data_IF_858163955368
#
_entry.id   IF_858163955368
#
_cell.length_a   1.000
_cell.length_b   1.000
_cell.length_c   1.000
_cell.angle_alpha   90.00
_cell.angle_beta   90.00
_cell.angle_gamma   90.00
#
_symmetry.space_group_name_H-M   'P 1'
#
loop_
_entity.id
_entity.type
_entity.pdbx_description
1 polymer ?
#
# COMPACT_ATOMS: atom_id res chain seq x y z
N UNK A 1 -13.34 -18.54 -20.79
CA UNK A 1 -13.65 -19.51 -21.76
C UNK A 1 -14.99 -19.81 -21.93
N UNK A 2 -15.87 -19.12 -23.24
CA UNK A 2 -15.30 -17.76 -23.43
C UNK A 2 -16.54 -17.14 -24.27
N UNK A 3 -16.90 -15.88 -23.28
CA UNK A 3 -16.61 -14.22 -23.30
C UNK A 3 -16.86 -13.96 -24.94
N UNK A 4 -17.81 -12.83 -24.71
CA UNK A 4 -18.24 -11.80 -25.95
C UNK A 4 -18.45 -12.43 -27.27
N UNK A 5 -17.93 -13.14 -27.76
CA UNK A 5 -17.83 -13.84 -28.77
C UNK A 5 -18.97 -15.41 -29.45
N UNK A 6 -19.58 -15.13 -28.43
CA UNK A 6 -20.71 -16.79 -28.77
C UNK A 6 -20.56 -18.14 -29.09
N UNK A 7 -19.92 -18.63 -28.17
CA UNK A 7 -19.51 -19.93 -28.42
C UNK A 7 -19.82 -20.86 -26.88
N UNK A 8 -20.81 -21.67 -27.38
CA UNK A 8 -21.13 -22.72 -26.57
C UNK A 8 -21.84 -22.82 -24.90
N UNK A 9 -22.02 -21.71 -24.80
CA UNK A 9 -23.50 -21.34 -23.65
C UNK A 9 -23.95 -23.20 -22.62
N UNK A 10 -22.81 -23.69 -21.97
CA UNK A 10 -23.64 -24.51 -20.40
C UNK A 10 -23.18 -24.53 -19.07
N UNK A 11 -21.89 -23.46 -18.89
CA UNK A 11 -21.38 -23.44 -17.82
C UNK A 11 -20.41 -22.41 -17.40
N UNK A 12 -21.09 -21.21 -18.16
CA UNK A 12 -20.13 -20.12 -17.74
C UNK A 12 -20.12 -19.71 -16.15
N UNK A 13 -19.61 -20.41 -15.16
CA UNK A 13 -18.97 -19.55 -14.21
C UNK A 13 -17.87 -18.81 -14.02
N UNK A 14 -18.30 -17.24 -13.49
CA UNK A 14 -17.21 -16.63 -13.68
C UNK A 14 -16.10 -17.21 -12.78
N UNK A 15 -14.66 -17.03 -13.13
CA UNK A 15 -13.39 -17.62 -12.61
C UNK A 15 -13.72 -17.24 -11.02
N UNK A 16 -13.43 -18.08 -9.90
CA UNK A 16 -13.22 -17.27 -8.42
C UNK A 16 -12.39 -15.83 -8.29
N UNK A 17 -11.73 -15.77 -9.05
CA UNK A 17 -11.03 -14.14 -9.54
C UNK A 17 -11.87 -13.28 -9.91
N UNK A 18 -13.10 -13.32 -10.49
CA UNK A 18 -13.69 -13.09 -11.70
C UNK A 18 -14.77 -12.00 -10.53
N UNK A 19 -15.71 -11.06 -10.60
CA UNK A 19 -17.04 -10.37 -10.48
C UNK A 19 -18.19 -10.91 -11.71
N UNK A 20 -19.06 -10.89 -11.04
CA UNK A 20 -20.36 -11.57 -12.13
C UNK A 20 -21.41 -9.99 -11.88
N UNK A 21 -21.68 -9.75 -12.76
CA UNK A 21 -22.44 -8.32 -13.25
C UNK A 21 -23.83 -8.57 -12.52
N UNK A 22 -24.67 -7.59 -12.20
CA UNK A 22 -25.94 -8.29 -11.57
C UNK A 22 -27.12 -9.20 -12.57
N UNK A 23 -27.28 -7.52 -13.34
CA UNK A 23 -27.99 -7.75 -14.54
C UNK A 23 -27.81 -8.25 -15.94
N UNK A 24 -26.75 -7.88 -16.49
CA UNK A 24 -26.02 -8.49 -17.24
C UNK A 24 -25.18 -9.98 -17.73
N UNK A 25 -24.93 -10.29 -16.24
CA UNK A 25 -24.08 -11.38 -16.21
C UNK A 25 -22.55 -11.75 -16.55
N UNK A 26 -22.26 -10.51 -17.15
CA UNK A 26 -20.76 -10.45 -17.77
C UNK A 26 -19.91 -10.35 -16.56
N UNK A 27 -18.74 -11.17 -16.27
CA UNK A 27 -17.47 -11.28 -15.51
C UNK A 27 -16.62 -10.59 -16.10
N UNK A 28 -16.33 -9.51 -15.26
CA UNK A 28 -15.24 -8.78 -14.83
C UNK A 28 -14.23 -8.72 -14.12
N UNK A 29 -13.11 -8.45 -14.24
CA UNK A 29 -12.10 -8.97 -12.91
C UNK A 29 -12.54 -8.64 -11.36
N UNK A 30 -12.45 -9.24 -10.29
CA UNK A 30 -12.92 -8.39 -8.92
C UNK A 30 -11.99 -7.07 -8.94
N UNK A 31 -10.66 -6.71 -9.51
CA UNK A 31 -10.49 -5.75 -9.52
C UNK A 31 -10.99 -4.86 -9.80
N UNK A 32 -11.38 -4.76 -11.13
CA UNK A 32 -12.72 -3.92 -11.83
C UNK A 32 -13.70 -3.41 -10.72
N UNK A 33 -14.21 -3.94 -10.07
CA UNK A 33 -15.02 -3.77 -8.86
C UNK A 33 -14.70 -2.40 -7.40
N UNK A 34 -15.53 -1.89 -7.52
CA UNK A 34 -15.30 -0.35 -7.50
C UNK A 34 -13.96 0.26 -7.10
N UNK A 35 -13.85 0.12 -8.63
CA UNK A 35 -12.67 1.03 -9.46
C UNK A 35 -13.01 2.41 -9.51
N UNK A 36 -14.12 2.84 -9.20
CA UNK A 36 -14.24 4.27 -10.11
C UNK A 36 -14.92 4.46 -11.63
N UNK A 37 -14.75 3.21 -12.26
CA UNK A 37 -15.31 3.29 -13.39
C UNK A 37 -16.61 2.14 -13.68
N UNK A 38 -17.56 2.31 -14.82
CA UNK A 38 -18.50 1.52 -14.73
C UNK A 38 -18.51 0.75 -16.04
N UNK A 39 -17.51 -0.57 -15.38
CA UNK A 39 -17.10 -1.70 -16.10
C UNK A 39 -18.61 -2.47 -16.45
N UNK A 40 -19.71 -2.82 -15.74
CA UNK A 40 -20.76 -3.12 -15.92
C UNK A 40 -21.80 -2.54 -16.41
N UNK A 41 -22.44 -2.39 -17.55
CA UNK A 41 -23.58 -2.08 -18.42
C UNK A 41 -24.66 -1.82 -17.38
N UNK A 42 -24.63 -2.04 -16.05
CA UNK A 42 -25.82 -1.77 -15.01
C UNK A 42 -25.12 -1.31 -13.85
N UNK A 43 -23.85 -0.74 -14.00
CA UNK A 43 -22.87 -0.57 -12.82
C UNK A 43 -23.05 -1.20 -11.53
N UNK A 44 -23.26 -2.19 -11.17
CA UNK A 44 -23.61 -3.27 -10.29
C UNK A 44 -22.06 -3.29 -9.62
N UNK A 45 -21.23 -3.00 -10.45
CA UNK A 45 -19.50 -2.86 -9.77
C UNK A 45 -19.37 -1.92 -9.15
N UNK A 46 -19.78 -0.70 -9.49
CA UNK A 46 -19.71 0.43 -8.31
C UNK A 46 -21.04 0.58 -7.23
N UNK A 47 -21.88 -0.67 -7.18
CA UNK A 47 -22.56 -0.83 -6.40
C UNK A 47 -22.50 -1.01 -5.23
N UNK A 48 -22.59 -1.19 -3.37
CA UNK A 48 -22.75 -1.15 -2.53
C UNK A 48 -20.91 -1.79 -2.25
N UNK A 49 -20.16 -0.89 -2.56
CA UNK A 49 -18.87 -0.52 -2.32
C UNK A 49 -18.83 -0.02 -0.98
N UNK A 50 -17.87 -1.13 0.00
CA UNK A 50 -17.60 -0.72 1.37
C UNK A 50 -16.66 0.28 1.11
N UNK A 51 -16.69 1.84 2.12
CA UNK A 51 -15.50 2.71 1.69
C UNK A 51 -14.09 2.22 2.05
N UNK A 52 -14.09 0.69 3.03
CA UNK A 52 -13.04 0.44 2.41
C UNK A 52 -12.24 -0.53 1.27
N UNK A 53 -13.16 -0.75 0.36
CA UNK A 53 -13.50 -1.51 -0.77
C UNK A 53 -13.21 -0.14 -2.13
N UNK A 54 -13.17 1.08 -1.50
CA UNK A 54 -13.13 2.11 -2.23
C UNK A 54 -11.05 2.56 -2.06
N UNK A 55 -10.64 1.72 -1.43
CA UNK A 55 -8.91 2.37 -1.97
C UNK A 55 -8.43 1.49 -3.05
N UNK A 56 -8.69 3.27 -3.83
CA UNK A 56 -7.20 3.76 -4.73
C UNK A 56 -6.33 2.73 -5.05
N UNK A 57 -6.52 2.30 -6.39
CA UNK A 57 -5.82 1.59 -6.89
C UNK A 57 -4.88 2.57 -7.55
N UNK A 58 -4.18 3.86 -6.87
CA UNK A 58 -2.95 4.00 -6.63
C UNK A 58 -2.06 3.26 -6.15
N UNK A 59 -2.07 1.76 -6.39
CA UNK A 59 -1.00 1.08 -6.05
C UNK A 59 -0.63 0.12 -6.91
N UNK A 60 -1.70 -0.39 -7.99
CA UNK A 60 -1.13 -1.58 -8.58
C UNK A 60 0.04 -1.41 -9.73
N UNK A 61 0.08 0.05 -10.25
CA UNK A 61 1.07 0.14 -10.80
C UNK A 61 2.82 0.35 -10.14
N UNK A 62 2.53 0.68 -8.45
CA UNK A 62 3.55 0.25 -7.89
C UNK A 62 3.95 -1.13 -7.13
N UNK A 63 3.05 -1.79 -7.01
CA UNK A 63 3.55 -3.07 -6.54
C UNK A 63 4.09 -4.15 -7.33
N UNK A 64 4.71 -3.91 -8.35
CA UNK A 64 5.62 -4.39 -9.31
C UNK A 64 6.82 -4.23 -9.10
N UNK A 65 6.96 -3.04 -8.28
CA UNK A 65 8.09 -1.84 -8.80
C UNK A 65 9.26 -2.35 -7.56
N UNK A 66 8.18 -2.96 -6.21
CA UNK A 66 8.87 -2.75 -5.24
C UNK A 66 9.27 -4.46 -4.56
N UNK A 67 8.58 -5.32 -5.64
CA UNK A 67 8.79 -7.01 -5.71
C UNK A 67 10.35 -7.65 -5.68
N UNK A 68 10.79 -6.71 -6.81
CA UNK A 68 12.27 -7.24 -6.81
C UNK A 68 13.00 -5.71 -6.12
N UNK A 69 12.97 -5.40 -5.17
CA UNK A 69 13.97 -4.55 -4.45
C UNK A 69 14.04 -5.26 -3.32
N UNK A 70 13.59 -6.25 -2.94
CA UNK A 70 13.04 -6.60 -1.84
C UNK A 70 14.21 -8.39 -1.62
N UNK A 71 14.75 -8.76 -2.31
CA UNK A 71 15.75 -9.22 -2.79
C UNK A 71 17.04 -8.83 -2.31
N UNK A 72 17.33 -8.12 -1.88
CA UNK A 72 18.88 -7.65 -1.53
C UNK A 72 19.18 -7.24 -0.22
N UNK A 73 18.75 -7.38 0.94
CA UNK A 73 18.36 -7.37 2.20
C UNK A 73 18.57 -8.86 3.46
N UNK A 74 18.69 -9.62 2.45
CA UNK A 74 19.25 -11.27 3.49
C UNK A 74 20.41 -11.28 3.36
N UNK A 75 20.84 -10.37 3.99
CA UNK A 75 22.74 -10.39 4.75
C UNK A 75 22.53 -9.64 5.51
N UNK A 76 21.90 -9.29 6.96
CA UNK A 76 22.20 -9.41 8.47
C UNK A 76 21.77 -10.62 8.93
N UNK A 77 22.64 -11.57 9.35
CA UNK A 77 22.93 -12.41 10.24
C UNK A 77 23.18 -11.53 11.46
N UNK A 78 22.37 -11.18 12.79
CA UNK A 78 22.58 -11.26 14.08
C UNK A 78 22.05 -11.69 14.81
N UNK A 79 22.65 -12.67 15.64
CA UNK A 79 21.53 -13.93 16.61
C UNK A 79 21.01 -13.23 17.95
N UNK A 80 20.77 -12.25 18.32
CA UNK A 80 20.51 -10.89 19.66
C UNK A 80 18.87 -10.52 19.70
N UNK A 81 17.80 -11.86 19.29
CA UNK A 81 16.67 -11.54 19.33
C UNK A 81 15.94 -12.59 20.50
N UNK A 82 15.94 -12.94 21.38
CA UNK A 82 15.60 -13.98 22.28
C UNK A 82 15.76 -13.32 23.55
N UNK A 83 14.71 -11.87 23.63
CA UNK A 83 14.19 -11.54 25.12
C UNK A 83 12.75 -10.97 25.21
N UNK A 84 12.36 -12.38 25.88
CA UNK A 84 10.85 -12.10 26.24
C UNK A 84 10.41 -10.66 26.95
N UNK A 85 11.40 -9.44 27.46
CA UNK A 85 10.50 -7.96 28.22
C UNK A 85 11.34 -6.94 27.17
N UNK A 86 11.20 -7.16 26.05
CA UNK A 86 11.71 -5.54 25.29
C UNK A 86 9.74 -4.88 25.02
N UNK A 87 9.61 -4.20 26.23
CA UNK A 87 8.69 -3.09 26.24
C UNK A 87 8.82 -2.25 25.70
N UNK A 88 7.77 -1.96 24.79
CA UNK A 88 7.87 -0.49 24.21
C UNK A 88 9.00 0.10 23.14
N UNK A 89 8.89 0.36 21.65
CA UNK A 89 9.96 0.53 21.03
C UNK A 89 9.97 2.35 21.95
N UNK A 90 10.74 2.82 22.67
CA UNK A 90 10.85 4.13 22.94
C UNK A 90 11.64 4.06 21.64
N UNK A 91 11.17 5.56 21.28
CA UNK A 91 11.37 6.27 19.69
C UNK A 91 12.96 7.07 20.17
N UNK A 92 14.03 6.26 20.65
CA UNK A 92 15.30 6.99 20.90
C UNK A 92 15.43 7.88 20.01
N UNK A 93 15.25 8.61 20.35
CA UNK A 93 16.18 9.67 18.97
C UNK A 93 17.67 9.37 19.80
N UNK A 94 18.14 9.17 19.03
CA UNK A 94 19.76 8.85 19.25
C UNK A 94 20.24 10.65 19.16
N UNK A 95 20.09 11.00 18.36
CA UNK A 95 20.93 12.69 17.42
C UNK A 95 20.38 13.91 17.89
N UNK A 96 19.42 14.17 17.32
CA UNK A 96 18.35 15.33 17.78
C UNK A 96 17.27 15.51 17.62
N UNK A 97 15.98 16.13 19.03
CA UNK A 97 14.84 16.14 19.05
C UNK A 97 14.41 17.67 19.01
N UNK A 98 13.97 18.07 18.22
CA UNK A 98 13.20 19.32 18.04
C UNK A 98 11.86 19.63 19.40
N UNK A 99 12.34 21.12 19.42
CA UNK A 99 10.91 21.10 20.25
C UNK A 99 10.02 20.90 20.21
N UNK A 100 9.72 20.67 18.89
CA UNK A 100 7.75 20.23 18.64
C UNK A 100 8.00 18.67 18.92
N UNK A 101 8.77 17.93 18.99
CA UNK A 101 9.04 16.34 19.20
C UNK A 101 9.86 15.78 17.54
N UNK A 102 9.98 16.45 16.64
CA UNK A 102 10.30 15.92 15.62
C UNK A 102 11.76 15.55 16.12
N UNK A 103 11.86 14.34 15.07
CA UNK A 103 13.68 13.30 15.50
C UNK A 103 13.97 13.93 13.60
N UNK A 104 15.64 14.33 14.04
CA UNK A 104 16.76 14.80 13.39
C UNK A 104 17.56 14.39 13.32
N UNK A 105 17.77 13.58 12.21
CA UNK A 105 19.18 12.57 11.85
C UNK A 105 20.60 12.97 11.76
N UNK A 106 21.41 12.51 12.54
CA UNK A 106 22.74 12.88 12.46
C UNK A 106 23.60 13.62 11.55
N UNK A 107 23.01 13.45 10.62
CA UNK A 107 23.70 13.73 8.89
C UNK A 107 22.62 15.38 8.90
N UNK A 108 21.56 15.17 9.23
CA UNK A 108 20.73 16.90 9.83
C UNK A 108 21.20 17.17 10.37
N UNK A 109 21.81 17.28 11.40
CA UNK A 109 22.46 18.17 12.69
C UNK A 109 23.06 18.83 11.59
N UNK A 110 23.44 20.38 12.18
CA UNK A 110 24.25 21.20 11.28
C UNK A 110 24.66 20.78 9.83
N UNK A 111 23.98 20.28 9.20
CA UNK A 111 24.25 20.61 8.02
C UNK A 111 23.92 21.76 6.40
N UNK A 112 23.61 23.02 7.35
CA UNK A 112 23.17 24.32 6.80
C UNK A 112 21.68 24.26 6.03
N UNK A 113 20.94 23.36 6.44
CA UNK A 113 19.29 23.48 6.60
C UNK A 113 18.60 23.16 7.53
N UNK A 114 17.90 23.99 7.96
CA UNK A 114 17.03 23.93 8.77
C UNK A 114 15.99 22.67 8.74
N UNK A 115 16.00 21.47 9.52
CA UNK A 115 14.86 20.64 9.92
C UNK A 115 14.05 20.51 10.38
N UNK A 116 14.42 21.57 11.66
CA UNK A 116 13.38 21.53 12.91
C UNK A 116 12.38 23.13 12.30
N UNK A 117 11.46 22.48 12.92
CA UNK A 117 10.54 24.20 12.88
C UNK A 117 10.54 25.29 13.57
N UNK A 118 12.06 25.46 14.14
CA UNK A 118 12.70 26.36 15.10
C UNK A 118 14.04 26.79 14.60
N UNK A 119 14.19 25.57 13.94
CA UNK A 119 16.00 25.62 13.20
C UNK A 119 17.02 25.25 14.08
N UNK A 120 16.14 24.49 15.52
CA UNK A 120 17.17 24.19 16.62
C UNK A 120 18.18 22.84 16.17
N UNK A 121 17.94 22.20 15.02
CA UNK A 121 18.97 21.30 14.69
C UNK A 121 20.46 22.23 13.95
N UNK A 122 20.02 23.66 13.87
CA UNK A 122 21.56 24.31 13.08
C UNK A 122 21.93 25.04 14.43
N UNK A 123 21.48 24.96 15.36
CA UNK A 123 21.53 26.17 16.12
C UNK A 123 22.89 25.47 17.34
N UNK A 124 23.80 26.22 17.49
CA UNK A 124 24.89 25.94 18.48
C UNK A 124 26.05 24.15 17.65
N UNK A 125 25.98 24.07 16.53
CA UNK A 125 27.16 23.77 16.22
C UNK A 125 28.73 24.74 16.53
#
# INVERSE_FOLDING_TARGET
MNCVDGSDEQNCRCSDEDFQCAKSKVCIKKELRCDGREDCSDRSDEDECDPASSQTKILSTQFKIKYEQRKKFEEIHDPKISDPNALLPQLHCTSHVCPDGLCVAEENVCDDVPHCSDGSDELNC
#
